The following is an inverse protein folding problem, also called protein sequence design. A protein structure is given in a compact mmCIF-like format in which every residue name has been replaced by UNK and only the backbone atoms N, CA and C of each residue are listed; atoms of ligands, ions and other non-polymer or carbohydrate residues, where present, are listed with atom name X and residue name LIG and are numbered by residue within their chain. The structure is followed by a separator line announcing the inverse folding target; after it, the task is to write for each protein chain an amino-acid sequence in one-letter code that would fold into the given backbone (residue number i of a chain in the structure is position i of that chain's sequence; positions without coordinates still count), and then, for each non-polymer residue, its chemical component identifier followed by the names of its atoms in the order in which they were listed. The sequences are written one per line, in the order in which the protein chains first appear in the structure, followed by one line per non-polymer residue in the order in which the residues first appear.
data_IF_495328570333
#
_entry.id   IF_495328570333
#
_cell.length_a   1.000
_cell.length_b   1.000
_cell.length_c   1.000
_cell.angle_alpha   90.00
_cell.angle_beta   90.00
_cell.angle_gamma   90.00
#
_symmetry.space_group_name_H-M   'P 1'
#
loop_
_entity.id
_entity.type
_entity.pdbx_description
1 polymer ?
#
# COMPACT_ATOMS: atom_id res chain seq x y z
N UNK A 1 -16.06 -0.10 -12.26
CA UNK A 1 -16.41 0.31 -11.01
C UNK A 1 -14.94 -0.30 -10.39
N UNK A 2 -14.42 0.55 -9.44
CA UNK A 2 -13.20 -0.19 -8.77
C UNK A 2 -13.32 -0.30 -7.38
N UNK A 3 -12.35 -1.10 -6.83
CA UNK A 3 -12.46 -2.11 -5.56
C UNK A 3 -12.67 -0.68 -4.19
N UNK A 4 -13.42 -1.39 -3.57
CA UNK A 4 -13.00 -0.08 -1.97
C UNK A 4 -11.61 0.20 -1.48
N UNK A 5 -11.10 1.54 -1.07
CA UNK A 5 -9.79 1.75 -1.27
C UNK A 5 -10.07 2.06 0.42
N UNK A 6 -9.06 1.38 1.05
CA UNK A 6 -8.84 1.66 2.50
C UNK A 6 -7.35 2.21 3.33
N UNK A 7 -7.32 3.42 3.68
CA UNK A 7 -5.48 3.98 4.21
C UNK A 7 -5.46 3.08 5.99
N UNK A 8 -5.00 2.63 5.78
CA UNK A 8 -4.44 1.80 7.25
C UNK A 8 -2.96 2.48 7.68
N UNK A 9 -2.87 3.55 8.59
CA UNK A 9 -1.68 4.16 9.04
C UNK A 9 -1.77 3.90 10.90
N UNK A 10 -0.48 3.33 11.46
CA UNK A 10 -0.37 4.01 12.80
C UNK A 10 0.21 5.19 13.01
N UNK A 11 -0.14 6.32 13.69
CA UNK A 11 0.20 7.98 13.73
C UNK A 11 0.50 7.97 15.04
N UNK A 12 1.16 9.10 15.39
CA UNK A 12 1.42 9.81 16.70
C UNK A 12 0.10 10.59 16.94
N UNK A 13 -0.24 11.32 18.02
CA UNK A 13 -1.30 12.24 18.41
C UNK A 13 -0.97 13.66 17.44
N UNK A 14 0.62 13.78 17.03
CA UNK A 14 0.43 15.11 16.33
C UNK A 14 0.54 14.89 15.08
N UNK A 15 -0.16 13.55 14.44
CA UNK A 15 -0.41 12.97 12.95
C UNK A 15 0.92 12.23 12.37
N UNK A 16 2.13 12.12 13.33
CA UNK A 16 2.79 11.51 12.06
C UNK A 16 3.09 10.17 12.10
N UNK A 17 3.48 9.70 11.01
CA UNK A 17 3.97 8.05 10.67
C UNK A 17 5.10 7.74 10.37
N UNK A 18 6.15 8.04 11.43
CA UNK A 18 7.69 8.34 11.79
C UNK A 18 8.35 8.66 13.64
N UNK A 19 9.20 8.23 13.80
CA UNK A 19 9.64 8.92 14.81
C UNK A 19 9.17 8.20 16.18
N UNK A 20 8.00 6.89 16.30
CA UNK A 20 8.05 6.32 17.24
C UNK A 20 7.82 4.88 17.07
N UNK A 21 7.43 3.57 17.96
CA UNK A 21 7.88 2.60 17.89
C UNK A 21 6.58 2.30 17.51
N UNK A 22 6.20 1.39 16.44
CA UNK A 22 4.53 0.65 16.48
C UNK A 22 4.37 -0.65 16.85
N UNK A 23 3.57 -1.05 17.55
CA UNK A 23 2.82 -2.40 17.95
C UNK A 23 2.50 -3.15 16.67
N UNK A 24 3.31 -3.56 16.05
CA UNK A 24 3.31 -4.46 15.15
C UNK A 24 2.26 -5.51 15.27
N UNK A 25 2.04 -6.32 16.27
CA UNK A 25 1.09 -7.34 16.45
C UNK A 25 0.06 -6.20 16.27
N UNK A 26 -0.71 -5.74 16.82
CA UNK A 26 -1.71 -4.77 16.90
C UNK A 26 -2.15 -4.39 15.18
N UNK A 27 -1.38 -3.55 14.67
CA UNK A 27 -0.90 -3.20 13.45
C UNK A 27 -1.50 -4.45 12.38
N UNK A 28 -1.14 -5.25 12.38
CA UNK A 28 -0.97 -6.07 11.88
C UNK A 28 -2.76 -7.16 11.82
N UNK A 29 -3.22 -7.12 13.32
CA UNK A 29 -4.15 -7.84 13.69
C UNK A 29 -5.69 -6.53 12.99
N UNK A 30 -5.53 -5.82 13.23
CA UNK A 30 -6.22 -4.52 12.58
C UNK A 30 -6.48 -4.45 11.35
N UNK A 31 -5.11 -4.46 10.45
CA UNK A 31 -4.75 -4.90 9.09
C UNK A 31 -5.88 -5.81 8.47
N UNK A 32 -5.23 -7.06 9.24
CA UNK A 32 -6.45 -8.19 8.58
C UNK A 32 -7.67 -8.07 9.05
N UNK A 33 -8.45 -7.43 10.09
CA UNK A 33 -9.87 -7.45 10.10
C UNK A 33 -10.72 -6.64 9.13
N UNK A 34 -9.49 -5.65 8.17
CA UNK A 34 -10.14 -5.28 6.89
C UNK A 34 -10.47 -5.94 6.06
N UNK A 35 -9.53 -7.30 5.70
CA UNK A 35 -9.88 -8.30 4.71
C UNK A 35 -9.53 -7.34 3.51
N UNK A 36 -7.92 -7.43 3.39
CA UNK A 36 -7.51 -6.60 2.12
C UNK A 36 -7.83 -7.94 1.04
N UNK A 37 -7.63 -7.39 -0.13
CA UNK A 37 -7.44 -8.42 -1.08
C UNK A 37 -6.08 -8.35 -2.25
N UNK A 38 -5.82 -6.87 -1.54
CA UNK A 38 -4.52 -6.05 -2.15
C UNK A 38 -4.16 -5.65 -1.22
N UNK A 39 -2.97 -5.52 -1.17
CA UNK A 39 -2.17 -4.22 -0.23
C UNK A 39 -1.43 -3.33 -1.18
N UNK A 40 -1.74 -2.07 -1.56
CA UNK A 40 -1.21 -0.87 -2.32
C UNK A 40 0.04 -0.21 -1.63
N UNK A 41 1.22 -0.72 -1.94
CA UNK A 41 2.50 0.02 -1.60
C UNK A 41 3.39 0.93 -2.39
N UNK A 42 3.80 2.25 -1.95
CA UNK A 42 4.44 2.94 -2.75
C UNK A 42 5.61 2.15 -2.88
N UNK A 43 6.49 2.59 -4.30
CA UNK A 43 7.78 2.34 -4.11
C UNK A 43 8.46 2.48 -3.05
N UNK A 44 8.62 3.46 -2.95
CA UNK A 44 9.61 4.15 -2.01
C UNK A 44 9.40 3.38 -0.21
N UNK A 45 8.26 2.82 -0.07
CA UNK A 45 7.80 2.87 0.94
C UNK A 45 8.19 1.11 1.40
N UNK A 46 7.77 0.58 0.24
CA UNK A 46 8.06 -0.90 -0.32
C UNK A 46 9.87 -1.29 -0.29
N UNK A 47 10.64 -0.03 -0.70
CA UNK A 47 12.35 0.15 -0.76
C UNK A 47 12.64 0.60 0.81
N UNK A 48 12.20 1.03 1.21
CA UNK A 48 12.51 1.40 2.93
C UNK A 48 12.23 0.44 3.69
N UNK A 49 11.17 -0.36 3.33
CA UNK A 49 10.68 -1.95 4.07
C UNK A 49 11.35 -2.81 4.06
N UNK A 50 11.85 -2.98 2.84
CA UNK A 50 13.07 -3.82 2.76
C UNK A 50 14.47 -3.32 3.71
N UNK A 51 14.45 -2.48 3.69
CA UNK A 51 16.10 -1.70 3.98
C UNK A 51 15.87 -1.60 5.35
N UNK A 52 14.84 -2.05 5.84
CA UNK A 52 15.09 -1.77 7.76
C UNK A 52 14.44 -2.84 8.18
N UNK A 53 13.87 -4.61 7.43
CA UNK A 53 13.16 -5.00 8.41
C UNK A 53 14.02 -6.34 7.11
N UNK A 54 15.38 -6.30 6.28
CA UNK A 54 16.38 -7.33 6.01
C UNK A 54 17.41 -7.06 6.09
N UNK A 55 18.17 -8.34 6.55
CA UNK A 55 19.99 -8.54 6.66
C UNK A 55 20.63 -8.24 5.38
N UNK A 56 19.94 -7.44 4.65
CA UNK A 56 20.25 -7.31 3.22
C UNK A 56 19.28 -7.71 2.37
N UNK A 57 19.71 -7.48 1.13
CA UNK A 57 18.79 -8.26 -0.57
C UNK A 57 19.50 -9.80 -0.69
N UNK A 58 18.79 -10.75 -0.68
CA UNK A 58 19.30 -11.81 -0.52
C UNK A 58 19.53 -12.45 -2.14
N UNK A 59 19.71 -12.89 -2.50
CA UNK A 59 19.99 -13.39 -4.12
C UNK A 59 18.75 -13.90 -4.45
N UNK A 60 18.89 -13.84 -5.94
CA UNK A 60 17.77 -14.26 -6.45
C UNK A 60 17.83 -16.02 -6.93
N UNK A 61 16.66 -16.64 -6.56
CA UNK A 61 16.92 -18.32 -6.71
C UNK A 61 16.09 -18.59 -8.08
N UNK A 62 15.91 -19.77 -8.57
CA UNK A 62 15.61 -20.35 -10.10
C UNK A 62 13.73 -20.20 -9.04
N UNK A 63 13.95 -20.39 -7.84
CA UNK A 63 12.00 -20.47 -7.58
C UNK A 63 11.56 -19.17 -7.72
N UNK A 64 12.24 -17.60 -7.86
CA UNK A 64 11.85 -16.35 -8.08
C UNK A 64 11.12 -16.29 -9.24
N UNK A 65 11.84 -16.82 -9.81
CA UNK A 65 11.46 -16.78 -11.42
C UNK A 65 9.99 -17.42 -12.21
N UNK A 66 9.51 -18.22 -11.02
CA UNK A 66 8.40 -19.01 -10.74
C UNK A 66 7.20 -18.27 -10.79
N UNK A 67 6.49 -17.91 -11.17
CA UNK A 67 4.97 -17.35 -11.01
C UNK A 67 4.15 -18.39 -9.64
N UNK A 68 4.53 -17.71 -8.33
CA UNK A 68 3.64 -18.72 -7.17
C UNK A 68 2.22 -19.40 -7.57
N UNK A 69 2.03 -20.58 -7.53
CA UNK A 69 0.74 -21.24 -7.67
C UNK A 69 -0.08 -21.06 -6.49
N UNK A 70 -1.31 -20.09 -6.92
CA UNK A 70 -1.91 -19.71 -5.89
C UNK A 70 -3.52 -20.55 -5.70
N UNK A 71 -3.37 -20.77 -4.82
CA UNK A 71 -5.32 -21.58 -4.19
C UNK A 71 -6.06 -20.34 -4.80
N UNK A 72 -7.33 -21.45 -4.81
CA UNK A 72 -8.22 -20.55 -4.82
C UNK A 72 -8.74 -20.26 -3.60
N UNK A 73 -8.74 -20.75 -2.62
CA UNK A 73 -9.04 -20.31 -0.83
C UNK A 73 -8.07 -19.21 -0.94
N UNK A 74 -6.87 -19.32 -1.08
CA UNK A 74 -5.72 -18.38 -0.84
C UNK A 74 -6.51 -16.98 -0.52
N UNK A 75 -6.52 -16.35 0.82
CA UNK A 75 -6.79 -15.65 0.95
C UNK A 75 -5.73 -13.92 1.63
N UNK A 76 -4.55 -14.50 1.35
CA UNK A 76 -3.46 -13.08 1.37
C UNK A 76 -3.54 -12.33 0.18
N UNK A 77 -3.38 -10.99 0.48
CA UNK A 77 -3.20 -9.76 -0.32
C UNK A 77 -2.45 -10.09 -1.65
N UNK A 78 -2.82 -9.51 -2.70
CA UNK A 78 -1.90 -9.15 -3.55
C UNK A 78 -0.87 -7.80 -2.95
N UNK A 79 0.51 -8.40 -2.98
CA UNK A 79 1.42 -6.58 -2.97
C UNK A 79 1.51 -6.31 -4.63
N UNK A 80 0.75 -4.95 -4.45
CA UNK A 80 0.43 -4.23 -5.71
C UNK A 80 1.44 -2.26 -5.56
N UNK A 81 2.61 -2.56 -6.60
CA UNK A 81 3.24 -1.64 -6.35
C UNK A 81 3.48 -0.53 -7.34
N UNK A 82 2.83 0.70 -7.31
CA UNK A 82 3.12 1.55 -8.24
C UNK A 82 5.01 1.96 -8.42
N UNK A 83 5.55 1.35 -9.81
CA UNK A 83 6.88 1.48 -9.71
C UNK A 83 7.15 2.07 -11.38
N UNK A 84 6.98 2.72 -11.99
CA UNK A 84 7.13 3.29 -13.21
C UNK A 84 8.02 3.46 -13.73
N UNK A 85 9.25 3.95 -12.63
CA UNK A 85 11.02 3.67 -12.53
C UNK A 85 11.69 2.39 -12.37
N UNK A 86 10.94 1.18 -12.00
CA UNK A 86 12.03 0.70 -11.87
C UNK A 86 13.01 0.44 -10.55
N UNK A 87 12.47 1.47 -9.13
CA UNK A 87 13.09 1.64 -8.10
C UNK A 87 13.24 0.14 -7.46
N UNK A 88 11.72 -0.81 -7.87
CA UNK A 88 12.89 -2.24 -7.11
C UNK A 88 13.03 -3.20 -7.79
N UNK A 89 13.26 -2.95 -8.81
CA UNK A 89 14.64 -3.94 -10.01
C UNK A 89 15.31 -4.76 -9.33
N UNK A 90 15.34 -5.89 -9.01
CA UNK A 90 16.25 -6.60 -8.48
C UNK A 90 15.91 -6.98 -6.50
N UNK A 91 14.78 -6.74 -6.31
CA UNK A 91 14.10 -6.29 -5.26
C UNK A 91 13.16 -7.25 -4.97
N UNK A 92 12.31 -7.41 -5.71
CA UNK A 92 10.82 -7.64 -5.88
C UNK A 92 10.38 -9.07 -4.99
N UNK A 93 11.81 -10.23 -5.23
CA UNK A 93 11.13 -11.21 -4.88
C UNK A 93 11.74 -11.12 -3.45
N UNK A 94 11.97 -10.68 -2.40
CA UNK A 94 11.38 -10.54 -1.37
C UNK A 94 10.60 -10.21 -0.44
N UNK A 95 9.32 -9.68 -1.43
CA UNK A 95 8.20 -9.55 -1.63
C UNK A 95 7.44 -11.00 -1.82
N UNK A 96 7.48 -11.21 -2.82
CA UNK A 96 7.23 -12.86 -2.93
C UNK A 96 7.50 -13.70 -1.92
N UNK A 97 8.30 -13.77 -1.26
CA UNK A 97 8.83 -14.79 -0.55
C UNK A 97 8.09 -14.29 0.76
N UNK A 98 7.48 -13.34 1.52
CA UNK A 98 6.96 -12.88 2.11
C UNK A 98 5.82 -14.05 2.33
N UNK A 99 5.35 -14.52 3.40
CA UNK A 99 4.36 -15.64 3.81
C UNK A 99 2.88 -15.16 3.75
N UNK A 100 3.11 -13.95 3.65
CA UNK A 100 1.41 -13.22 4.15
C UNK A 100 1.20 -12.23 2.44
N UNK A 101 2.21 -12.60 1.37
CA UNK A 101 2.08 -12.22 0.55
C UNK A 101 1.70 -13.29 -0.45
N UNK A 102 0.34 -13.12 -1.22
CA UNK A 102 -0.29 -13.91 -2.49
C UNK A 102 0.74 -14.21 -3.59
N UNK A 103 1.01 -12.80 -4.00
CA UNK A 103 2.10 -12.62 -5.52
C UNK A 103 2.37 -11.13 -5.66
N UNK A 104 3.14 -10.44 -6.22
CA UNK A 104 3.55 -9.14 -6.81
C UNK A 104 2.94 -8.80 -7.65
N UNK A 105 2.10 -7.43 -8.13
CA UNK A 105 1.32 -6.71 -8.99
C UNK A 105 1.98 -5.69 -9.09
N UNK A 106 3.00 -5.10 -10.29
CA UNK A 106 3.43 -4.24 -10.36
C UNK A 106 3.00 -2.87 -11.40
N UNK A 107 2.47 -2.42 -11.13
CA UNK A 107 2.09 -0.90 -11.92
C UNK A 107 2.83 -0.23 -12.58
N UNK A 108 2.43 0.19 -13.78
CA UNK A 108 3.92 0.89 -14.82
C UNK A 108 3.00 2.04 -15.44
N UNK A 109 3.74 2.50 -15.92
CA UNK A 109 3.21 3.95 -16.72
C UNK A 109 3.16 3.44 -18.25
N UNK A 110 3.01 3.62 -19.31
CA UNK A 110 3.48 3.00 -21.04
C UNK A 110 4.83 4.12 -20.75
N UNK A 111 5.87 4.87 -20.34
CA UNK A 111 6.66 5.72 -20.44
C UNK A 111 7.64 4.54 -19.16
N UNK A 112 7.23 3.48 -18.96
CA UNK A 112 8.06 3.29 -17.51
C UNK A 112 9.36 1.80 -18.80
N UNK A 113 10.17 2.53 -18.30
CA UNK A 113 11.89 1.70 -18.77
C UNK A 113 11.54 0.57 -19.60
N UNK A 114 11.67 0.47 -20.86
CA UNK A 114 11.91 -1.00 -21.05
C UNK A 114 12.64 -2.37 -20.57
N UNK A 115 13.81 -1.72 -20.23
CA UNK A 115 14.82 -2.83 -19.31
C UNK A 115 14.05 -3.35 -18.23
N UNK A 116 13.29 -2.50 -17.71
CA UNK A 116 12.37 -2.68 -16.11
C UNK A 116 11.03 -4.16 -17.14
N UNK A 117 10.68 -3.60 -17.82
CA UNK A 117 9.19 -4.67 -18.36
C UNK A 117 9.73 -5.55 -18.70
N UNK A 118 11.19 -5.77 -19.63
CA UNK A 118 11.93 -6.94 -19.40
C UNK A 118 12.16 -7.81 -18.50
N UNK A 119 12.65 -7.22 -17.13
CA UNK A 119 13.23 -7.64 -16.01
C UNK A 119 11.63 -8.60 -15.10
N UNK A 120 10.60 -7.71 -15.36
CA UNK A 120 9.31 -8.09 -14.97
C UNK A 120 9.15 -9.45 -16.02
N UNK A 121 8.80 -9.59 -17.43
CA UNK A 121 8.11 -10.84 -17.84
C UNK A 121 9.47 -11.53 -17.66
N UNK A 122 10.78 -11.40 -17.37
CA UNK A 122 11.77 -13.03 -17.34
C UNK A 122 11.58 -13.59 -15.89
N UNK A 123 11.01 -12.68 -15.16
CA UNK A 123 10.45 -13.21 -13.73
C UNK A 123 9.37 -13.71 -13.29
N UNK A 124 8.22 -13.55 -14.36
CA UNK A 124 6.65 -13.77 -14.47
C UNK A 124 6.07 -13.29 -13.46
N UNK A 125 6.36 -11.89 -13.20
CA UNK A 125 5.76 -10.63 -12.53
C UNK A 125 4.61 -10.37 -13.07
N UNK A 126 3.21 -10.55 -12.10
CA UNK A 126 2.24 -9.64 -13.09
C UNK A 126 2.21 -7.92 -13.10
N UNK A 127 1.93 -7.76 -14.19
CA UNK A 127 2.25 -5.93 -14.58
C UNK A 127 0.92 -5.61 -15.21
N UNK A 128 0.43 -4.25 -14.44
CA UNK A 128 -0.66 -3.29 -15.00
C UNK A 128 0.16 -2.22 -15.69
N UNK A 129 -0.20 -2.02 -16.97
CA UNK A 129 0.05 -0.64 -17.50
C UNK A 129 -1.23 0.07 -17.22
N UNK A 130 -0.96 1.27 -17.00
CA UNK A 130 -1.85 2.13 -16.78
C UNK A 130 -1.78 3.58 -16.45
N UNK A 131 -1.88 4.57 -17.60
CA UNK A 131 -1.53 5.96 -17.11
C UNK A 131 -0.31 6.23 -18.16
N UNK A 132 -0.26 7.42 -19.38
CA UNK A 132 0.74 7.95 -20.09
C UNK A 132 2.25 8.00 -19.11
N UNK A 133 2.44 9.24 -18.84
CA UNK A 133 3.81 9.59 -17.68
C UNK A 133 3.71 8.63 -16.52
N UNK A 134 2.82 9.23 -16.06
CA UNK A 134 2.29 8.79 -14.55
C UNK A 134 1.78 7.49 -14.68
N UNK A 135 1.65 6.65 -13.47
CA UNK A 135 0.54 5.82 -13.52
C UNK A 135 -0.58 5.91 -13.00
N UNK A 136 -1.75 5.66 -13.73
CA UNK A 136 -2.79 6.48 -13.67
C UNK A 136 -3.50 5.04 -12.04
N UNK A 137 -3.64 5.60 -11.00
CA UNK A 137 -3.78 4.60 -9.84
C UNK A 137 -5.73 4.33 -9.87
N UNK A 138 -6.72 5.34 -10.50
CA UNK A 138 -7.74 4.97 -10.38
C UNK A 138 -8.20 3.82 -12.10
N UNK A 139 -7.12 3.97 -13.29
CA UNK A 139 -7.86 2.99 -14.16
C UNK A 139 -6.40 1.71 -13.59
N UNK A 140 -6.04 1.72 -12.60
CA UNK A 140 -4.86 0.39 -12.07
C UNK A 140 -5.83 -0.15 -11.33
N UNK A 141 -7.03 1.20 -10.01
CA UNK A 141 -7.79 0.24 -9.37
C UNK A 141 -8.38 -0.52 -10.11
N UNK A 142 -9.34 0.15 -11.43
CA UNK A 142 -10.25 -0.84 -11.91
C UNK A 142 -10.23 -2.16 -12.83
N UNK A 143 -8.57 -2.05 -12.93
CA UNK A 143 -7.96 -3.44 -13.35
C UNK A 143 -7.90 -4.79 -12.79
N UNK A 144 -7.48 -3.89 -11.16
CA UNK A 144 -7.35 -4.84 -10.18
C UNK A 144 -8.60 -5.62 -9.79
N UNK A 145 -10.21 -4.71 -9.56
CA UNK A 145 -11.16 -5.36 -9.57
C UNK A 145 -11.50 -6.16 -10.90
N UNK A 146 -11.09 -5.93 -11.74
CA UNK A 146 -12.07 -6.52 -13.24
C UNK A 146 -10.79 -7.67 -13.65
N UNK A 147 -9.63 -7.90 -13.26
CA UNK A 147 -8.71 -8.94 -13.86
C UNK A 147 -8.38 -9.85 -12.44
N UNK A 148 -8.33 -9.53 -11.44
CA UNK A 148 -7.80 -9.66 -10.17
C UNK A 148 -9.07 -10.08 -8.98
N UNK A 149 -10.17 -9.72 -9.63
CA UNK A 149 -11.61 -9.53 -8.60
C UNK A 149 -11.41 -9.04 -7.17
N UNK A 150 -10.32 -7.93 -7.20
CA UNK A 150 -10.22 -7.59 -5.87
C UNK A 150 -11.15 -6.58 -5.58
N UNK A 151 -11.95 -6.95 -4.27
CA UNK A 151 -13.26 -6.04 -3.97
C UNK A 151 -12.36 -4.99 -2.64
N UNK A 152 -11.61 -4.77 -2.03
CA UNK A 152 -10.91 -4.19 -1.40
C UNK A 152 -9.22 -4.37 -1.42
N UNK A 153 -9.31 -2.94 -1.60
CA UNK A 153 -7.71 -2.52 -1.79
C UNK A 153 -7.33 -1.89 -0.20
N UNK A 154 -6.21 -2.29 0.45
CA UNK A 154 -5.47 -1.39 1.41
C UNK A 154 -4.44 -1.11 1.34
N UNK A 155 -3.84 0.37 1.53
CA UNK A 155 -2.80 0.88 1.69
C UNK A 155 -2.27 1.20 3.03
N UNK A 156 -0.47 0.80 3.29
CA UNK A 156 -0.19 1.32 4.49
C UNK A 156 0.84 2.41 4.21
N UNK A 157 0.62 2.80 3.01
CA UNK A 157 1.80 4.05 2.74
C UNK A 157 1.91 5.56 3.33
N UNK A 158 2.90 5.84 3.14
CA UNK A 158 3.41 7.14 3.82
C UNK A 158 2.44 8.07 2.50
N UNK A 159 2.57 9.73 3.19
CA UNK A 159 2.11 10.56 2.85
C UNK A 159 2.31 10.63 1.04
N UNK A 160 2.79 10.95 0.09
CA UNK A 160 2.63 10.62 -1.27
C UNK A 160 1.23 9.97 -1.74
N UNK A 161 1.46 8.05 -1.46
CA UNK A 161 0.57 7.43 -2.11
C UNK A 161 -1.03 8.14 -1.56
N UNK A 162 -0.76 7.99 -0.20
CA UNK A 162 -1.96 8.30 0.68
C UNK A 162 -2.36 9.96 0.17
N UNK A 163 -1.72 10.91 -0.38
CA UNK A 163 -2.13 11.96 -1.05
C UNK A 163 -2.60 11.95 -2.09
N UNK A 164 -2.27 11.05 -2.85
CA UNK A 164 -2.51 10.94 -4.57
C UNK A 164 -3.96 9.90 -4.64
N UNK A 165 -4.11 9.58 -3.78
CA UNK A 165 -5.48 8.44 -3.32
C UNK A 165 -6.37 9.90 -3.29
N UNK A 166 -5.99 10.49 -2.24
CA UNK A 166 -7.21 10.98 -1.37
C UNK A 166 -7.48 12.65 -2.04
N UNK A 167 -6.81 13.16 -2.71
CA UNK A 167 -7.03 14.71 -4.10
C UNK A 167 -7.35 13.72 -4.98
N UNK A 168 -7.05 12.60 -5.31
CA UNK A 168 -8.00 12.24 -7.01
C UNK A 168 -9.75 11.60 -6.01
N UNK A 169 -10.06 11.45 -4.91
CA UNK A 169 -11.04 11.16 -4.45
C UNK A 169 -11.44 9.25 -4.26
N UNK A 170 -10.00 8.68 -4.57
CA UNK A 170 -10.18 7.44 -4.45
C UNK A 170 -10.06 6.83 -3.42
N UNK A 171 -9.67 7.23 -2.28
CA UNK A 171 -9.92 6.64 -0.68
C UNK A 171 -11.78 6.41 -0.62
N UNK A 172 -11.94 5.65 0.02
CA UNK A 172 -13.28 5.47 0.90
C UNK A 172 -13.43 5.34 2.52
N UNK A 173 -12.46 4.60 2.87
CA UNK A 173 -12.51 4.83 4.39
C UNK A 173 -11.07 4.72 4.41
N UNK A 174 -10.86 5.27 6.14
CA UNK A 174 -9.74 5.79 6.49
C UNK A 174 -9.20 4.90 8.11
N UNK A 175 -8.36 4.28 8.50
CA UNK A 175 -8.81 3.49 9.83
C UNK A 175 -6.94 3.87 9.98
N UNK A 176 -7.20 4.18 11.57
CA UNK A 176 -6.13 5.01 12.13
C UNK A 176 -5.62 4.42 13.64
N UNK A 177 -4.73 4.20 13.71
CA UNK A 177 -4.23 3.61 15.48
C UNK A 177 -3.60 4.81 15.70
N UNK A 178 -4.08 5.51 16.40
CA UNK A 178 -3.65 6.66 17.25
C UNK A 178 -3.14 6.53 18.54
N UNK A 179 -1.37 6.44 18.56
CA UNK A 179 -0.60 6.58 19.64
C UNK A 179 -0.44 7.59 20.59
N UNK A 180 -0.41 6.95 21.96
CA UNK A 180 -0.38 8.38 22.91
C UNK A 180 1.20 9.14 23.20
N UNK A 181 1.27 9.51 21.48
CA UNK A 181 2.79 10.44 21.61
C UNK A 181 2.97 11.09 20.91
N UNK A 182 4.13 11.93 20.80
CA UNK A 182 4.02 13.11 20.13
C UNK A 182 5.70 13.05 19.79
N UNK A 183 5.96 13.56 18.86
CA UNK A 183 7.16 13.31 18.11
C UNK A 183 7.46 14.88 17.78
N UNK A 184 9.16 15.00 17.18
CA UNK A 184 9.56 16.00 16.89
C UNK A 184 8.56 16.26 15.46
N UNK A 185 8.49 17.70 14.99
CA UNK A 185 7.85 18.07 13.66
C UNK A 185 8.89 17.85 12.46
N UNK A 186 10.15 17.25 12.15
CA UNK A 186 10.88 17.31 10.84
C UNK A 186 10.12 15.79 11.01
N UNK A 187 9.48 14.66 11.66
CA UNK A 187 9.33 13.72 11.17
C UNK A 187 7.95 13.73 10.55
N UNK A 188 7.45 12.31 9.43
CA UNK A 188 6.68 12.29 7.85
C UNK A 188 5.48 12.25 8.86
N UNK A 189 4.63 13.65 8.38
CA UNK A 189 3.36 13.26 8.94
C UNK A 189 2.13 13.10 7.65
N UNK A 190 1.42 11.82 7.72
CA UNK A 190 0.32 11.23 7.04
C UNK A 190 -0.47 12.17 6.35
N UNK A 191 -0.74 13.08 6.78
CA UNK A 191 -1.32 14.25 5.89
C UNK A 191 -0.49 15.52 5.45
N UNK A 192 0.51 15.33 5.46
CA UNK A 192 1.41 16.84 4.67
C UNK A 192 0.96 17.23 3.42
N UNK A 193 0.87 18.24 3.33
CA UNK A 193 0.83 19.14 1.69
C UNK A 193 0.07 18.21 1.11
N UNK A 194 -1.23 17.75 1.79
CA UNK A 194 -2.67 17.85 1.32
C UNK A 194 -3.25 19.00 0.80
N UNK A 195 -3.82 19.04 -0.60
CA UNK A 195 -4.22 20.22 -1.04
C UNK A 195 -5.68 19.45 -1.14
N UNK A 196 -6.63 20.05 0.01
CA UNK A 196 -8.23 20.07 -0.38
C UNK A 196 -9.02 21.47 -0.35
N UNK A 197 -8.59 22.57 -0.88
CA UNK A 197 -9.03 23.65 -0.86
C UNK A 197 -10.39 24.01 -1.71
N UNK A 198 -10.30 23.08 -2.43
CA UNK A 198 -11.74 22.59 -3.11
C UNK A 198 -12.71 22.10 -2.69
N UNK A 199 -12.71 21.12 -1.79
CA UNK A 199 -13.24 20.48 -0.81
C UNK A 199 -12.72 19.73 0.22
N UNK A 200 -13.59 20.13 1.53
CA UNK A 200 -12.89 19.03 2.42
C UNK A 200 -13.23 18.18 2.68
N UNK A 201 -12.85 16.99 3.08
CA UNK A 201 -12.65 15.79 3.08
C UNK A 201 -13.71 15.54 4.16
N UNK A 202 -14.99 15.36 4.36
CA UNK A 202 -15.91 14.92 5.93
C UNK A 202 -15.66 13.42 5.72
N UNK A 203 -15.34 13.34 7.51
CA UNK A 203 -15.42 11.81 7.70
C UNK A 203 -16.86 11.46 8.49
N UNK A 204 -17.11 10.06 8.66
CA UNK A 204 -18.54 9.89 9.29
C UNK A 204 -17.22 8.13 9.84
N UNK A 205 -17.94 8.59 11.08
CA UNK A 205 -17.47 7.79 12.43
C UNK A 205 -18.04 6.36 11.72
N UNK A 206 -16.97 4.96 11.70
CA UNK A 206 -17.63 3.88 11.21
C UNK A 206 -17.40 2.78 12.82
N UNK A 207 -16.38 3.31 13.06
CA UNK A 207 -16.06 2.36 14.63
C UNK A 207 -14.94 2.72 15.44
N UNK A 208 -14.92 2.75 16.22
CA UNK A 208 -13.58 3.33 17.62
C UNK A 208 -13.36 2.10 18.74
N UNK A 209 -12.21 1.74 18.94
CA UNK A 209 -12.11 1.33 19.90
C UNK A 209 -10.82 1.39 20.24
N UNK A 210 -10.83 1.43 22.52
CA UNK A 210 -9.85 1.99 22.74
C UNK A 210 -8.92 0.35 23.77
N UNK A 211 -7.59 0.14 23.30
CA UNK A 211 -6.74 -0.71 24.05
C UNK A 211 -5.42 -0.12 24.49
N UNK A 212 -4.76 -0.98 25.55
CA UNK A 212 -3.24 -0.44 25.61
C UNK A 212 -2.47 0.83 25.63
N UNK A 213 -3.91 1.23 25.50
CA UNK A 213 -3.53 3.39 25.52
C UNK A 213 -3.46 3.50 23.81
N UNK A 214 -3.80 3.43 23.23
CA UNK A 214 -4.20 3.20 22.04
C UNK A 214 -5.72 3.43 21.38
N UNK A 215 -5.55 4.16 20.88
CA UNK A 215 -6.98 4.62 19.79
C UNK A 215 -6.97 4.20 18.51
N UNK A 216 -7.63 3.30 18.80
CA UNK A 216 -7.98 2.37 16.45
C UNK A 216 -9.19 3.29 16.57
N UNK A 217 -9.34 4.10 15.15
CA UNK A 217 -10.34 4.92 14.61
C UNK A 217 -10.20 4.59 13.39
N UNK A 218 -11.87 4.15 12.60
CA UNK A 218 -12.18 3.72 11.31
C UNK A 218 -13.90 4.61 10.84
N UNK A 219 -13.01 5.66 9.86
CA UNK A 219 -13.92 6.40 8.96
C UNK A 219 -14.33 6.17 7.98
N UNK A 220 -15.21 6.35 7.75
CA UNK A 220 -16.00 6.10 6.05
C UNK A 220 -16.09 8.17 5.62
N UNK A 221 -15.04 7.95 4.51
CA UNK A 221 -14.92 9.25 3.89
C UNK A 221 -16.42 9.49 3.12
N UNK A 222 -17.12 10.88 3.31
CA UNK A 222 -18.23 11.32 2.82
C UNK A 222 -17.89 11.81 0.85
N UNK A 223 -18.27 11.33 0.14
CA UNK A 223 -18.10 11.72 -1.21
C UNK A 223 -19.46 12.79 -2.04
#
# INVERSE_FOLDING_TARGET
MYPKVITHNAISLDGSISGFAIDLEKYYAVAGSLNPDAMLVGSSTAKSGIEMYSDGIPDESPSDFVKPKVASEDKRPFWVIPDSHGLLQGRLHVFRRFEYCKDVIILLSEKSPESYVKYLMERNYDVIIAGHEDVDLKRSLELLASKYDCKVVMTDSGGNLNKALLEKGLVDEISLIINPILVDQKNLKLFRNLDLSSFPVQLELITSEFSDGQLWVHYRVSK
#
